data_IF_100202627944
#
_entry.id   IF_100202627944
#
_cell.length_a   1.000
_cell.length_b   1.000
_cell.length_c   1.000
_cell.angle_alpha   90.00
_cell.angle_beta   90.00
_cell.angle_gamma   90.00
#
_symmetry.space_group_name_H-M   'P 1'
#
loop_
_entity.id
_entity.type
_entity.pdbx_description
1 polymer ?
#
# COMPACT_ATOMS: atom_id res chain seq x y z
N UNK A 1 -3.28 5.30 -14.81
CA UNK A 1 -3.93 5.27 -14.00
C UNK A 1 -4.28 6.54 -12.81
N UNK A 2 -5.21 6.68 -12.39
CA UNK A 2 -5.46 7.46 -10.99
C UNK A 2 -6.43 7.13 -10.29
N UNK A 3 -6.34 6.85 -9.22
CA UNK A 3 -7.50 6.49 -7.77
C UNK A 3 -7.47 7.83 -6.96
N UNK A 4 -8.67 8.06 -6.29
CA UNK A 4 -9.36 8.20 -5.44
C UNK A 4 -9.48 7.31 -3.81
N UNK A 5 -9.65 7.73 -3.18
CA UNK A 5 -9.58 6.90 -1.74
C UNK A 5 -11.41 6.88 -1.52
N UNK A 6 -12.05 6.49 -1.26
CA UNK A 6 -12.80 6.92 -0.62
C UNK A 6 -13.33 7.33 0.49
N UNK A 7 -12.13 7.24 1.63
CA UNK A 7 -11.67 7.11 2.78
C UNK A 7 -10.30 7.63 3.12
N UNK A 8 -10.11 8.84 4.09
CA UNK A 8 -8.73 8.29 4.35
C UNK A 8 -7.93 7.78 4.63
N UNK A 9 -8.28 6.43 5.66
CA UNK A 9 -7.70 4.88 5.83
C UNK A 9 -7.60 4.27 4.86
N UNK A 10 -6.15 4.21 4.22
CA UNK A 10 -6.30 3.19 2.64
C UNK A 10 -6.19 1.74 3.44
N UNK A 11 -6.16 1.74 4.50
CA UNK A 11 -6.21 0.48 5.58
C UNK A 11 -7.95 -0.39 5.50
N UNK A 12 -8.71 0.89 5.02
CA UNK A 12 -10.30 0.46 4.96
C UNK A 12 -11.34 1.33 4.10
N UNK A 13 -10.69 0.92 3.10
CA UNK A 13 -11.43 1.76 1.53
C UNK A 13 -11.36 1.40 0.50
N UNK A 14 -12.53 2.09 -0.49
CA UNK A 14 -12.84 2.03 -1.58
C UNK A 14 -11.60 2.87 -3.08
N UNK A 15 -11.15 2.26 -3.41
CA UNK A 15 -10.12 2.77 -4.94
C UNK A 15 -11.22 3.17 -5.65
N UNK A 16 -11.48 4.49 -6.04
CA UNK A 16 -12.53 4.72 -7.32
C UNK A 16 -11.47 5.44 -8.04
N UNK A 17 -12.10 5.06 -9.52
CA UNK A 17 -11.64 6.20 -10.75
C UNK A 17 -12.03 7.22 -11.04
N UNK A 18 -11.66 7.90 -11.76
CA UNK A 18 -11.95 9.25 -12.23
C UNK A 18 -13.76 9.07 -12.72
N UNK A 19 -14.80 8.00 -12.96
CA UNK A 19 -16.17 8.06 -12.97
C UNK A 19 -16.70 7.09 -11.64
N UNK A 20 -15.61 7.19 -10.48
CA UNK A 20 -16.31 6.48 -9.62
C UNK A 20 -16.60 5.37 -9.26
N UNK A 21 -16.06 4.38 -10.42
CA UNK A 21 -16.18 2.81 -10.22
C UNK A 21 -14.95 2.60 -9.25
N UNK A 22 -15.45 1.53 -8.28
CA UNK A 22 -14.68 0.81 -7.27
C UNK A 22 -13.70 0.03 -8.08
N UNK A 23 -12.28 -0.34 -8.60
CA UNK A 23 -11.81 -0.84 -8.79
C UNK A 23 -10.71 -1.90 -8.08
N UNK A 24 -10.77 -0.89 -6.80
CA UNK A 24 -10.04 -1.82 -5.18
C UNK A 24 -10.57 -1.74 -4.13
N UNK A 25 -10.50 -2.87 -3.42
CA UNK A 25 -10.94 -2.27 -2.05
C UNK A 25 -10.13 -3.04 -1.06
N UNK A 26 -10.10 -2.15 -0.15
CA UNK A 26 -8.90 -2.72 1.00
C UNK A 26 -9.79 -2.62 2.34
N UNK A 27 -9.47 -3.86 3.19
CA UNK A 27 -10.06 -4.06 4.64
C UNK A 27 -9.61 -4.45 5.45
N UNK A 28 -9.09 -4.22 6.65
CA UNK A 28 -8.63 -4.55 7.87
C UNK A 28 -8.90 -5.71 8.76
N UNK A 29 -8.81 -6.67 9.45
CA UNK A 29 -9.39 -6.90 10.45
C UNK A 29 -9.21 -6.60 11.80
N UNK A 30 -9.58 -6.31 12.37
CA UNK A 30 -9.42 -5.42 13.83
C UNK A 30 -9.52 -6.72 14.76
N UNK A 31 -8.42 -8.01 14.93
CA UNK A 31 -9.02 -8.48 16.10
C UNK A 31 -7.86 -8.32 17.13
N UNK A 32 -8.02 -8.09 18.25
CA UNK A 32 -7.46 -7.34 19.16
C UNK A 32 -6.13 -8.41 20.02
N UNK A 33 -6.37 -9.62 19.44
CA UNK A 33 -5.15 -11.32 19.94
C UNK A 33 -4.56 -11.49 18.56
N UNK A 34 -4.64 -11.35 17.42
CA UNK A 34 -3.87 -11.50 16.21
C UNK A 34 -2.93 -10.63 15.72
N UNK A 35 -2.28 -10.65 14.38
CA UNK A 35 -1.06 -10.02 13.56
C UNK A 35 -2.07 -8.89 13.21
N UNK A 36 -2.56 -7.58 12.87
CA UNK A 36 -3.49 -6.59 11.78
C UNK A 36 -3.12 -7.24 10.54
N UNK A 37 -4.18 -8.11 9.94
CA UNK A 37 -4.29 -7.78 8.71
C UNK A 37 -4.59 -7.57 7.48
N UNK A 38 -4.38 -6.98 6.64
CA UNK A 38 -5.20 -5.82 5.92
C UNK A 38 -5.43 -6.81 4.45
N UNK A 39 -6.25 -6.89 4.00
CA UNK A 39 -6.93 -7.28 2.65
C UNK A 39 -6.79 -6.66 1.56
N UNK A 40 -6.56 -6.96 -0.03
CA UNK A 40 -6.57 -6.25 -0.89
C UNK A 40 -7.61 -6.87 -2.44
N UNK A 41 -8.86 -6.42 -2.43
CA UNK A 41 -9.62 -6.73 -3.15
C UNK A 41 -9.87 -6.61 -4.19
N UNK A 42 -9.81 -7.24 -5.88
CA UNK A 42 -9.85 -6.57 -6.98
C UNK A 42 -11.39 -6.61 -7.21
N UNK A 43 -12.03 -5.65 -7.86
CA UNK A 43 -13.63 -5.92 -8.37
C UNK A 43 -13.39 -7.38 -9.56
N UNK A 44 -14.40 -8.34 -9.75
CA UNK A 44 -14.79 -8.99 -10.54
C UNK A 44 -15.98 -9.76 -10.71
N UNK A 45 -16.32 -8.80 -11.72
CA UNK A 45 -18.18 -8.75 -11.79
C UNK A 45 -18.99 -10.08 -11.77
N UNK A 46 -17.73 -11.29 -12.32
CA UNK A 46 -17.80 -12.44 -12.79
C UNK A 46 -17.76 -13.39 -11.95
N UNK A 47 -17.14 -12.71 -10.67
CA UNK A 47 -17.09 -14.06 -9.71
C UNK A 47 -18.42 -13.98 -8.55
N UNK A 48 -18.50 -15.41 -7.76
CA UNK A 48 -19.15 -14.98 -6.97
C UNK A 48 -19.18 -13.94 -5.79
N UNK A 49 -19.88 -13.05 -5.42
CA UNK A 49 -19.71 -11.91 -4.56
C UNK A 49 -18.73 -10.87 -5.18
N UNK A 50 -18.73 -11.04 -6.42
CA UNK A 50 -18.23 -9.44 -7.34
C UNK A 50 -17.15 -8.83 -7.28
N UNK A 51 -16.12 -9.73 -6.42
CA UNK A 51 -14.86 -9.21 -5.93
C UNK A 51 -13.96 -10.37 -6.24
N UNK A 52 -12.79 -10.42 -5.88
CA UNK A 52 -11.64 -11.46 -5.89
C UNK A 52 -10.28 -10.82 -4.56
N UNK A 53 -9.94 -11.46 -3.89
CA UNK A 53 -8.60 -11.41 -3.12
C UNK A 53 -7.51 -11.46 -3.89
N UNK A 54 -6.72 -10.46 -4.53
CA UNK A 54 -5.40 -10.17 -4.82
C UNK A 54 -4.31 -9.92 -4.22
N UNK A 55 -4.43 -9.69 -2.93
CA UNK A 55 -3.00 -9.59 -2.06
C UNK A 55 -3.39 -9.79 -0.59
N UNK A 56 -2.76 -9.62 0.35
CA UNK A 56 -2.67 -9.44 1.70
C UNK A 56 -1.41 -8.73 2.52
N UNK A 57 -1.70 -8.06 3.16
CA UNK A 57 -0.46 -7.69 3.70
C UNK A 57 -1.13 -7.46 5.60
N UNK A 58 0.09 -8.38 6.36
CA UNK A 58 0.34 -9.09 7.72
C UNK A 58 1.46 -8.58 8.02
N UNK A 59 1.19 -7.59 9.04
CA UNK A 59 2.06 -6.30 9.89
C UNK A 59 2.25 -7.96 11.55
N UNK A 60 3.18 -8.10 11.33
CA UNK A 60 4.02 -9.32 12.64
C UNK A 60 4.48 -8.76 13.98
N UNK A 61 4.14 -8.59 15.01
CA UNK A 61 3.89 -7.91 16.38
C UNK A 61 5.83 -8.56 16.71
N UNK A 62 5.60 -9.93 16.79
CA UNK A 62 6.96 -10.77 16.94
C UNK A 62 7.37 -11.46 15.88
N UNK A 63 6.81 -11.60 14.66
CA UNK A 63 7.08 -12.27 13.30
C UNK A 63 7.85 -11.27 11.87
N UNK A 64 8.37 -11.26 11.12
CA UNK A 64 8.35 -11.03 10.16
C UNK A 64 7.09 -10.50 9.11
N UNK A 65 6.79 -9.41 8.51
CA UNK A 65 6.26 -8.71 7.81
C UNK A 65 6.13 -9.74 6.23
N UNK A 66 4.93 -10.11 6.19
CA UNK A 66 4.39 -10.64 4.52
C UNK A 66 3.52 -9.85 3.91
N UNK A 67 4.12 -9.52 2.86
CA UNK A 67 3.19 -8.98 2.12
C UNK A 67 2.81 -9.85 0.40
N UNK A 68 1.76 -10.03 0.57
CA UNK A 68 1.38 -11.30 -0.56
C UNK A 68 0.72 -10.03 -1.52
N UNK A 69 0.87 -10.98 -3.29
CA UNK A 69 0.01 -10.29 -3.97
C UNK A 69 0.03 -11.21 -5.11
N UNK A 70 -1.05 -11.59 -5.74
CA UNK A 70 -1.54 -12.52 -6.53
C UNK A 70 -0.61 -13.99 -6.14
N UNK A 71 -0.28 -14.45 -5.03
CA UNK A 71 -0.18 -15.28 -4.71
C UNK A 71 1.29 -15.49 -4.30
N UNK A 72 2.23 -14.51 -4.54
CA UNK A 72 3.51 -14.17 -4.50
C UNK A 72 4.16 -13.12 -3.55
N UNK A 73 5.42 -13.77 -2.77
CA UNK A 73 5.89 -12.80 -1.86
C UNK A 73 6.32 -11.61 -2.41
N UNK A 74 5.66 -10.48 -2.05
CA UNK A 74 6.42 -9.04 -2.65
C UNK A 74 7.01 -7.84 -1.54
N UNK A 75 7.11 -8.88 -0.61
CA UNK A 75 7.48 -8.08 1.12
C UNK A 75 8.68 -7.07 0.74
N UNK A 76 8.19 -5.47 0.56
CA UNK A 76 9.27 -4.54 1.06
C UNK A 76 10.30 -5.07 1.98
N UNK A 77 11.42 -4.65 1.65
CA UNK A 77 12.78 -4.82 2.36
C UNK A 77 13.64 -3.83 2.69
N UNK A 78 13.89 -3.28 3.64
CA UNK A 78 14.98 -2.53 3.79
C UNK A 78 16.11 -2.16 3.59
N UNK A 79 16.69 -1.50 2.75
CA UNK A 79 18.29 -1.70 2.66
C UNK A 79 19.34 -1.13 3.50
N UNK A 80 18.98 -0.15 4.39
CA UNK A 80 19.77 0.19 5.36
C UNK A 80 18.76 1.24 6.52
N UNK A 81 19.42 0.68 7.66
CA UNK A 81 18.65 0.99 8.86
C UNK A 81 18.25 2.33 9.11
N UNK A 82 18.72 3.50 8.52
CA UNK A 82 18.58 5.17 8.88
C UNK A 82 17.38 5.23 7.51
N UNK A 83 17.46 4.13 6.61
CA UNK A 83 16.58 4.84 4.72
C UNK A 83 15.23 4.77 4.96
N UNK A 84 14.35 5.45 5.02
CA UNK A 84 12.60 5.73 4.68
C UNK A 84 12.27 4.85 3.28
N UNK A 85 13.25 4.59 3.18
CA UNK A 85 12.85 3.80 1.68
C UNK A 85 12.40 1.94 1.42
N UNK A 86 12.41 1.35 1.14
CA UNK A 86 11.63 0.27 0.99
C UNK A 86 12.01 -0.23 -0.44
N UNK A 87 12.63 -1.61 -1.16
CA UNK A 87 12.56 -1.98 -2.63
C UNK A 87 12.16 -3.34 -2.24
N UNK A 88 11.05 -3.44 -3.26
CA UNK A 88 10.65 -4.80 -3.31
C UNK A 88 11.16 -5.73 -4.63
N UNK A 89 10.90 -6.62 -5.23
CA UNK A 89 10.96 -7.49 -6.79
C UNK A 89 9.31 -7.94 -6.79
N UNK A 90 8.95 -7.36 -8.29
CA UNK A 90 8.14 -7.38 -8.80
C UNK A 90 7.87 -8.52 -9.61
N UNK A 91 6.69 -9.12 -10.11
CA UNK A 91 6.30 -10.43 -10.63
C UNK A 91 7.13 -9.94 -12.61
N UNK A 92 7.33 -8.64 -12.77
CA UNK A 92 7.66 -8.38 -14.56
C UNK A 92 9.32 -8.60 -13.95
N UNK A 93 9.83 -9.22 -13.08
CA UNK A 93 11.47 -9.41 -12.76
C UNK A 93 12.18 -8.50 -12.82
N UNK A 94 11.63 -6.92 -12.24
CA UNK A 94 11.82 -5.71 -12.01
C UNK A 94 12.18 -5.44 -10.53
N UNK A 95 13.05 -4.71 -9.64
CA UNK A 95 13.03 -3.69 -8.56
C UNK A 95 12.46 -2.90 -8.40
N UNK A 96 11.71 -2.37 -7.54
CA UNK A 96 10.81 -1.02 -7.36
C UNK A 96 11.46 -0.60 -5.81
N UNK A 97 11.45 0.79 -5.77
CA UNK A 97 11.67 1.40 -4.49
C UNK A 97 10.98 2.33 -3.97
N UNK A 98 10.25 2.34 -2.86
CA UNK A 98 8.72 3.23 -2.27
C UNK A 98 10.18 4.10 -1.72
N UNK A 99 9.85 5.28 -1.72
CA UNK A 99 10.58 6.96 -1.50
C UNK A 99 9.26 6.85 -0.17
N UNK A 100 9.77 7.20 0.96
CA UNK A 100 8.65 8.34 1.58
C UNK A 100 9.15 9.75 2.12
N UNK A 101 8.12 10.54 2.14
CA UNK A 101 8.18 11.85 2.20
C UNK A 101 7.24 12.72 2.97
N UNK A 102 6.71 12.78 3.79
CA UNK A 102 5.96 13.71 4.91
C UNK A 102 4.68 13.47 4.80
N UNK A 103 4.23 11.27 5.07
CA UNK A 103 3.33 10.37 4.08
C UNK A 103 3.05 10.76 3.06
N UNK A 104 3.76 11.17 1.81
CA UNK A 104 3.86 10.96 0.49
C UNK A 104 4.48 9.64 0.67
N UNK A 105 4.21 8.71 -0.84
CA UNK A 105 5.34 7.51 -1.37
C UNK A 105 5.13 7.51 -2.87
N UNK A 106 6.57 8.10 -3.33
CA UNK A 106 6.79 7.37 -4.44
C UNK A 106 7.45 6.66 -5.03
N UNK A 107 6.73 5.75 -5.48
CA UNK A 107 7.59 4.18 -6.48
C UNK A 107 8.30 4.74 -7.50
N UNK A 108 9.75 4.46 -7.24
CA UNK A 108 10.39 4.37 -8.79
C UNK A 108 11.10 2.91 -9.03
N UNK A 109 11.02 2.89 -10.24
CA UNK A 109 11.96 1.25 -10.67
C UNK A 109 13.58 1.75 -10.77
N UNK A 110 14.17 0.80 -9.63
CA UNK A 110 15.14 0.97 -9.13
C UNK A 110 16.35 1.14 -10.35
N UNK A 111 16.26 0.32 -11.54
CA UNK A 111 16.94 0.76 -12.99
C UNK A 111 17.32 1.82 -13.53
N UNK A 112 15.87 2.42 -14.04
CA UNK A 112 15.39 3.29 -15.06
C UNK A 112 15.72 4.98 -13.76
N UNK A 113 15.21 4.71 -12.51
CA UNK A 113 14.82 5.82 -11.51
C UNK A 113 13.71 6.25 -12.47
N UNK A 114 12.78 6.14 -12.99
CA UNK A 114 11.25 6.49 -13.43
C UNK A 114 10.63 6.43 -12.46
N UNK A 115 9.62 7.29 -11.92
CA UNK A 115 8.69 7.14 -11.37
C UNK A 115 7.41 5.54 -11.73
N UNK A 116 7.01 5.42 -10.91
CA UNK A 116 6.13 4.37 -11.24
C UNK A 116 4.80 4.99 -10.75
N UNK A 117 4.90 4.85 -9.39
CA UNK A 117 3.38 5.11 -8.62
C UNK A 117 3.84 6.08 -7.90
N UNK A 118 2.91 6.90 -7.47
CA UNK A 118 2.69 8.17 -6.55
C UNK A 118 1.42 8.11 -5.11
N UNK A 119 1.73 8.13 -4.36
CA UNK A 119 0.67 7.79 -3.84
C UNK A 119 0.82 9.34 -2.81
N UNK A 120 -0.79 10.41 -2.73
CA UNK A 120 -0.53 11.66 -2.34
C UNK A 120 -1.89 11.68 -1.00
N UNK A 121 -0.71 12.31 -0.12
CA UNK A 121 -2.08 11.69 1.57
C UNK A 121 -2.25 13.35 1.71
N UNK A 122 -3.27 13.34 1.54
CA UNK A 122 -4.12 14.67 2.32
C UNK A 122 -4.36 14.92 3.81
N UNK A 123 -4.11 16.06 4.33
CA UNK A 123 -3.92 15.68 6.25
C UNK A 123 -5.74 15.84 6.32
N UNK A 124 -6.13 15.03 7.35
CA UNK A 124 -7.43 15.16 7.82
C UNK A 124 -8.26 16.47 8.30
N UNK A 125 -6.88 17.58 8.16
CA UNK A 125 -8.17 18.91 8.00
C UNK A 125 -8.45 19.26 6.76
N UNK A 126 -8.03 18.49 5.41
CA UNK A 126 -8.47 18.91 4.06
C UNK A 126 -9.72 18.42 3.70
N UNK A 127 -10.30 18.65 3.15
CA UNK A 127 -11.51 18.27 2.67
C UNK A 127 -11.04 16.79 0.95
N UNK A 128 -9.70 16.78 0.62
CA UNK A 128 -9.36 16.70 -0.05
C UNK A 128 -8.82 14.92 -0.45
N UNK A 129 -9.64 14.35 -0.81
CA UNK A 129 -9.27 12.86 -0.55
C UNK A 129 -7.97 11.97 -1.05
N UNK A 130 -7.69 11.53 -0.64
CA UNK A 130 -6.03 11.20 -0.68
C UNK A 130 -6.18 10.29 -2.45
N UNK A 131 -4.96 10.43 -2.72
CA UNK A 131 -4.94 10.10 -4.09
C UNK A 131 -3.74 8.66 -4.39
N UNK A 132 -3.94 7.96 -5.28
CA UNK A 132 -2.95 6.74 -6.24
C UNK A 132 -2.90 7.15 -7.68
N UNK A 133 -1.79 7.59 -7.94
CA UNK A 133 -1.33 7.61 -9.58
C UNK A 133 -0.76 6.25 -9.73
N UNK A 134 -0.39 6.65 -10.97
CA UNK A 134 -0.16 4.51 -11.55
C UNK A 134 0.05 5.01 -12.84
N UNK A 135 1.60 5.37 -13.43
CA UNK A 135 2.19 4.96 -14.58
C UNK A 135 1.40 4.21 -15.78
N UNK A 136 1.65 4.33 -17.10
CA UNK A 136 1.24 3.43 -18.01
C UNK A 136 1.97 1.76 -17.71
N UNK A 137 3.28 2.47 -17.74
CA UNK A 137 4.66 1.13 -17.22
C UNK A 137 4.28 0.35 -15.71
N UNK A 138 3.36 0.89 -15.05
CA UNK A 138 3.42 0.21 -13.47
C UNK A 138 1.48 -0.19 -13.75
N UNK A 139 1.21 -0.39 -14.43
CA UNK A 139 -0.26 -1.39 -14.80
C UNK A 139 0.09 -3.02 -14.77
N UNK A 140 0.85 -3.32 -15.12
CA UNK A 140 1.12 -4.78 -15.29
C UNK A 140 1.46 -5.12 -13.94
N UNK A 141 1.67 -4.53 -13.32
CA UNK A 141 2.22 -5.14 -11.46
C UNK A 141 1.26 -3.90 -10.57
N UNK A 142 -0.40 -3.43 -10.99
CA UNK A 142 -0.59 -2.93 -10.22
C UNK A 142 -1.39 -3.40 -8.91
N UNK A 143 -1.49 -4.77 -8.58
CA UNK A 143 -1.70 -5.24 -7.69
C UNK A 143 -0.70 -5.44 -6.64
N UNK A 144 0.78 -5.49 -6.84
CA UNK A 144 1.77 -5.12 -6.37
C UNK A 144 2.29 -3.94 -5.60
N UNK A 145 1.68 -2.96 -6.78
CA UNK A 145 1.97 -1.49 -6.28
C UNK A 145 1.06 -1.35 -4.91
N UNK A 146 0.08 -2.00 -5.05
CA UNK A 146 -1.22 -1.34 -3.87
C UNK A 146 -0.91 -1.96 -2.62
N UNK A 147 -0.60 -3.80 -3.21
CA UNK A 147 -0.46 -4.32 -1.80
C UNK A 147 1.14 -3.51 -0.68
N UNK A 148 2.08 -3.40 -1.84
CA UNK A 148 2.94 -2.35 -1.36
C UNK A 148 3.10 -0.98 -0.72
N UNK A 149 2.10 -0.77 -1.31
CA UNK A 149 1.39 0.84 -1.00
C UNK A 149 0.85 0.79 0.62
N UNK A 150 -0.27 -0.12 0.55
CA UNK A 150 -0.82 -0.60 1.66
C UNK A 150 0.15 -0.99 3.34
N UNK A 151 1.05 -1.47 2.82
CA UNK A 151 2.41 -2.01 3.44
C UNK A 151 3.07 -1.00 4.03
N UNK A 152 3.59 0.11 3.25
CA UNK A 152 4.03 1.55 3.38
C UNK A 152 3.23 2.12 4.53
N UNK A 153 2.02 2.64 3.68
CA UNK A 153 1.38 3.25 5.21
C UNK A 153 1.53 2.56 6.34
N UNK A 154 0.82 1.31 6.76
CA UNK A 154 0.67 0.51 7.71
C UNK A 154 2.22 0.31 8.63
N UNK A 155 3.36 0.40 8.03
CA UNK A 155 4.77 0.62 8.40
C UNK A 155 4.85 1.92 8.89
N UNK A 156 4.26 3.11 8.39
CA UNK A 156 4.83 4.27 8.65
C UNK A 156 4.20 4.84 9.83
N UNK A 157 2.56 4.17 10.07
CA UNK A 157 1.78 4.50 11.32
C UNK A 157 2.21 3.99 12.30
N UNK A 158 2.46 2.80 12.25
CA UNK A 158 3.38 1.86 13.16
C UNK A 158 4.40 2.57 13.82
N UNK A 159 5.67 3.42 13.23
CA UNK A 159 6.80 4.00 13.09
C UNK A 159 6.38 5.41 13.45
N UNK A 160 5.01 5.99 13.31
CA UNK A 160 5.18 7.38 14.48
C UNK A 160 4.43 7.32 15.37
N UNK A 161 3.72 6.05 15.28
CA UNK A 161 2.91 5.87 16.90
C UNK A 161 4.23 5.80 17.79
N UNK A 162 5.16 4.48 17.72
CA UNK A 162 6.45 4.50 18.92
C UNK A 162 6.93 5.49 18.71
N UNK A 163 7.60 6.94 17.97
CA UNK A 163 8.09 7.95 18.47
C UNK A 163 7.04 8.75 19.23
N UNK A 164 5.60 9.10 19.37
CA UNK A 164 5.18 9.61 20.46
C UNK A 164 5.05 9.23 21.29
N UNK A 165 5.11 7.46 21.66
CA UNK A 165 5.18 6.69 22.99
C UNK A 165 6.73 6.91 23.99
N UNK A 166 7.69 7.58 23.02
CA UNK A 166 9.05 8.07 23.52
C UNK A 166 9.50 9.17 24.30
N UNK A 167 8.35 9.97 24.10
CA UNK A 167 8.35 11.48 24.96
C UNK A 167 7.63 11.82 26.13
N UNK A 168 6.90 10.78 26.60
CA UNK A 168 6.21 10.68 27.92
C UNK A 168 6.84 9.65 28.37
N UNK A 169 8.76 10.62 29.23
CA UNK A 169 9.23 9.98 30.27
C UNK A 169 10.14 11.33 30.79
#
# INVERSE_FOLDING_TARGET
>A
MEFTLSDLDILNTVLLDGANYGHYRTHTKLLQLYPRETKLFRAAPGQPGGEVEVGSVTLGAFRDHLVVANGRDVTPVRMRMMSVSETFAASDGRSYKWKADTGNFTLVDDKTKEVIAFFERHFFLSSKPNKVHISQKGLPIIDEILATLIYMVAIQRRRQNRRNDGWVS
#
